data_IF_558197145124
#
_entry.id   IF_558197145124
#
_cell.length_a   1.000
_cell.length_b   1.000
_cell.length_c   1.000
_cell.angle_alpha   90.00
_cell.angle_beta   90.00
_cell.angle_gamma   90.00
#
_symmetry.space_group_name_H-M   'P 1'
#
loop_
_entity.id
_entity.type
_entity.pdbx_description
1 polymer ?
#
# COMPACT_ATOMS: atom_id res chain seq x y z
N UNK A 1 -7.20 -5.62 -4.10
CA UNK A 1 -6.83 -6.42 -4.97
C UNK A 1 -7.54 -7.02 -5.91
N UNK A 2 -7.23 -7.12 -7.38
CA UNK A 2 -7.87 -8.78 -7.79
C UNK A 2 -7.27 -9.85 -7.01
N UNK A 3 -8.30 -11.16 -7.46
CA UNK A 3 -7.83 -12.27 -6.83
C UNK A 3 -6.79 -12.56 -6.77
N UNK A 4 -5.58 -12.51 -8.10
CA UNK A 4 -4.53 -12.98 -8.60
C UNK A 4 -3.46 -12.43 -8.57
N UNK A 5 -4.02 -11.04 -8.29
CA UNK A 5 -2.09 -10.33 -7.39
C UNK A 5 -2.65 -10.58 -6.00
N UNK A 6 -3.22 -11.30 -5.04
CA UNK A 6 -3.34 -11.38 -3.94
C UNK A 6 -2.43 -12.52 -3.88
N UNK A 7 -2.65 -13.70 -4.92
CA UNK A 7 -2.40 -14.95 -4.56
C UNK A 7 -0.78 -14.97 -5.46
N UNK A 8 -0.73 -14.32 -6.05
CA UNK A 8 0.98 -13.53 -6.89
C UNK A 8 1.58 -13.14 -5.55
N UNK A 9 1.03 -11.90 -4.58
CA UNK A 9 2.05 -11.53 -3.25
C UNK A 9 2.09 -12.86 -2.32
N UNK A 10 0.95 -13.57 -2.28
CA UNK A 10 1.12 -14.70 -1.23
C UNK A 10 1.82 -15.42 -1.57
N UNK A 11 2.19 -15.73 -2.73
CA UNK A 11 3.15 -16.81 -2.89
C UNK A 11 5.02 -16.35 -3.31
N UNK A 12 5.08 -14.78 -3.58
CA UNK A 12 5.97 -14.73 -3.33
C UNK A 12 6.74 -14.22 -2.12
N UNK A 13 5.81 -13.80 -1.18
CA UNK A 13 5.98 -13.64 0.51
C UNK A 13 6.63 -15.02 0.76
N UNK A 14 5.75 -15.89 0.57
CA UNK A 14 5.94 -17.69 1.23
C UNK A 14 7.36 -18.00 0.60
N UNK A 15 7.67 -17.55 -0.38
CA UNK A 15 9.01 -18.22 -1.07
C UNK A 15 10.35 -17.49 -0.65
N UNK A 16 10.12 -16.24 -0.10
CA UNK A 16 10.82 -15.93 1.05
C UNK A 16 10.52 -15.91 2.00
N UNK A 17 10.24 -16.21 2.75
CA UNK A 17 9.47 -17.06 4.09
C UNK A 17 10.57 -18.41 4.01
N UNK A 18 10.12 -19.15 3.03
CA UNK A 18 11.05 -20.72 2.76
C UNK A 18 12.56 -20.42 2.64
N UNK A 19 12.73 -19.61 2.24
CA UNK A 19 14.28 -18.68 1.72
C UNK A 19 15.29 -18.40 3.49
N UNK A 20 14.16 -17.98 3.90
CA UNK A 20 14.99 -17.20 5.18
C UNK A 20 14.67 -18.65 6.17
N UNK A 21 13.51 -19.26 6.29
CA UNK A 21 13.70 -20.83 6.86
C UNK A 21 15.04 -21.45 6.34
N UNK A 22 15.17 -21.81 5.52
CA UNK A 22 16.49 -22.56 4.68
C UNK A 22 17.91 -21.86 5.23
N UNK A 23 17.62 -21.05 5.22
CA UNK A 23 18.64 -20.17 5.67
C UNK A 23 19.25 -20.53 7.23
N UNK A 24 17.71 -20.05 7.86
CA UNK A 24 18.59 -20.10 9.77
C UNK A 24 18.37 -21.88 9.82
N UNK A 25 18.03 -22.81 9.04
CA UNK A 25 18.22 -23.80 9.36
C UNK A 25 19.16 -24.56 9.40
N UNK A 26 19.97 -23.87 8.25
CA UNK A 26 21.52 -24.40 8.01
C UNK A 26 22.15 -23.60 9.41
N UNK A 27 22.36 -22.12 9.29
CA UNK A 27 22.43 -21.69 10.65
C UNK A 27 22.71 -22.65 11.71
N UNK A 28 21.86 -23.25 12.16
CA UNK A 28 21.23 -23.78 13.48
C UNK A 28 22.31 -25.22 13.62
N UNK A 29 22.80 -25.68 12.18
CA UNK A 29 23.35 -26.94 12.24
C UNK A 29 24.47 -26.84 12.81
N UNK A 30 24.82 -28.04 13.68
CA UNK A 30 25.89 -28.10 14.41
C UNK A 30 27.05 -28.30 14.26
N UNK A 31 27.55 -28.44 12.90
CA UNK A 31 28.71 -29.00 11.95
C UNK A 31 29.37 -27.78 11.32
N UNK A 32 28.87 -26.23 11.10
CA UNK A 32 28.87 -25.14 10.23
C UNK A 32 30.28 -24.93 10.65
N UNK A 33 31.18 -24.98 9.63
CA UNK A 33 32.34 -23.61 9.65
C UNK A 33 32.37 -22.18 9.77
N UNK A 34 33.74 -21.79 10.61
CA UNK A 34 32.78 -20.36 10.71
C UNK A 34 32.77 -19.30 9.18
N UNK A 35 34.00 -19.38 8.73
CA UNK A 35 33.66 -19.22 6.96
C UNK A 35 31.96 -19.09 6.47
N UNK A 36 31.43 -20.49 6.64
CA UNK A 36 30.42 -20.45 5.84
C UNK A 36 29.02 -19.85 6.50
N UNK A 37 29.22 -20.03 7.94
CA UNK A 37 28.43 -19.19 9.08
C UNK A 37 28.46 -17.87 8.57
N UNK A 38 29.44 -17.03 8.18
CA UNK A 38 29.67 -15.82 8.43
C UNK A 38 29.17 -15.37 6.41
N UNK A 39 29.08 -16.26 5.48
CA UNK A 39 28.33 -16.21 4.20
C UNK A 39 26.74 -16.50 4.37
N UNK A 40 26.41 -17.13 5.49
CA UNK A 40 25.44 -17.64 5.88
C UNK A 40 24.77 -16.66 6.54
N UNK A 41 25.41 -15.66 7.40
CA UNK A 41 24.72 -14.46 8.37
C UNK A 41 24.51 -13.31 7.26
N UNK A 42 25.54 -13.26 6.22
CA UNK A 42 25.37 -11.68 5.13
C UNK A 42 24.09 -12.07 4.37
N UNK A 43 23.86 -13.26 4.19
CA UNK A 43 22.29 -13.93 2.75
C UNK A 43 21.72 -13.81 4.09
N UNK A 44 21.31 -14.13 5.19
CA UNK A 44 19.75 -14.01 5.82
C UNK A 44 19.80 -12.19 6.27
N UNK A 45 20.89 -11.44 6.61
CA UNK A 45 20.32 -10.15 6.85
C UNK A 45 20.06 -9.98 4.96
N UNK A 46 20.77 -9.52 4.10
CA UNK A 46 20.07 -9.88 2.81
C UNK A 46 18.38 -10.00 2.45
N UNK A 47 18.29 -11.59 2.95
CA UNK A 47 16.85 -11.95 2.66
C UNK A 47 16.30 -11.10 3.32
N UNK A 48 16.25 -10.77 4.59
CA UNK A 48 15.29 -9.75 5.62
C UNK A 48 15.07 -8.39 5.14
N UNK A 49 16.15 -8.05 4.54
CA UNK A 49 15.86 -6.54 3.64
C UNK A 49 15.61 -6.69 2.88
N UNK A 50 15.54 -7.53 1.88
CA UNK A 50 14.43 -8.18 0.99
C UNK A 50 13.04 -7.77 0.99
N UNK A 51 12.69 -9.05 2.33
CA UNK A 51 11.19 -9.37 2.12
C UNK A 51 11.02 -7.50 2.89
N UNK A 52 11.41 -7.20 4.00
CA UNK A 52 11.11 -5.81 4.28
C UNK A 52 10.27 -4.96 3.39
N UNK A 53 11.27 -4.58 1.91
CA UNK A 53 11.47 -3.73 1.05
C UNK A 53 9.95 -4.28 0.22
N UNK A 54 10.00 -6.08 -0.35
CA UNK A 54 9.33 -6.38 -0.51
C UNK A 54 7.49 -5.90 0.57
N UNK A 55 7.49 -5.85 1.55
CA UNK A 55 6.36 -5.40 2.29
C UNK A 55 5.91 -4.20 2.17
N UNK A 56 7.44 -3.08 1.77
CA UNK A 56 7.12 -1.39 2.23
C UNK A 56 6.42 -1.53 0.33
N UNK A 57 6.36 -2.05 -0.33
CA UNK A 57 6.37 -1.90 -1.39
C UNK A 57 4.55 -2.27 -1.85
N UNK A 58 4.73 -3.28 -1.07
CA UNK A 58 2.94 -3.96 -1.48
C UNK A 58 2.17 -2.50 -0.54
N UNK A 59 2.86 -2.35 0.70
CA UNK A 59 2.02 -1.31 1.61
C UNK A 59 1.49 -0.11 0.61
N UNK A 60 2.69 0.62 -0.15
CA UNK A 60 3.01 2.07 -1.03
C UNK A 60 1.66 1.15 -2.36
N UNK A 61 1.64 -0.10 -3.27
CA UNK A 61 0.96 0.04 -4.04
C UNK A 61 -0.59 -0.32 -3.77
N UNK A 62 -0.89 -0.80 -2.31
CA UNK A 62 -2.24 -0.97 -2.06
C UNK A 62 -2.77 0.45 -1.75
N UNK A 63 -1.85 1.52 -0.82
CA UNK A 63 -2.01 2.60 -0.54
C UNK A 63 -2.71 3.16 -2.31
N UNK A 64 -1.38 2.86 -3.04
CA UNK A 64 -1.80 4.14 -4.19
C UNK A 64 -3.12 3.56 -5.08
N UNK A 65 -3.69 2.53 -4.90
CA UNK A 65 -4.44 2.32 -5.28
C UNK A 65 -6.06 2.55 -5.10
N UNK A 66 -5.82 3.09 -3.47
CA UNK A 66 -6.91 3.61 -2.58
C UNK A 66 -6.94 4.81 -3.26
N UNK A 67 -5.74 5.41 -3.67
CA UNK A 67 -5.78 6.90 -3.83
C UNK A 67 -6.57 6.94 -5.26
N UNK A 68 -5.85 5.99 -6.12
CA UNK A 68 -7.28 5.99 -7.38
C UNK A 68 -8.24 6.32 -7.38
N UNK A 69 -8.80 5.12 -6.46
CA UNK A 69 -10.22 4.89 -6.14
C UNK A 69 -10.75 5.69 -5.48
N UNK A 70 -10.73 7.11 -4.18
CA UNK A 70 -10.71 8.23 -3.67
C UNK A 70 -10.91 9.15 -4.76
N UNK A 71 -10.02 9.37 -5.83
CA UNK A 71 -9.46 10.03 -6.75
C UNK A 71 -10.72 9.62 -7.71
N UNK A 72 -11.36 9.01 -8.35
CA UNK A 72 -12.23 8.69 -9.31
C UNK A 72 -13.95 8.74 -8.47
N UNK A 73 -13.62 8.19 -7.24
CA UNK A 73 -14.86 8.79 -6.82
C UNK A 73 -15.38 10.33 -6.53
N UNK A 74 -14.46 10.77 -6.18
CA UNK A 74 -14.38 12.37 -5.62
C UNK A 74 -15.09 13.10 -7.48
N UNK A 75 -14.03 12.51 -8.51
CA UNK A 75 -14.49 12.95 -10.15
C UNK A 75 -15.70 12.73 -10.12
N UNK A 76 -16.25 11.91 -9.84
CA UNK A 76 -17.65 11.15 -9.75
C UNK A 76 -19.06 11.89 -9.19
N UNK A 77 -18.21 12.10 -7.67
CA UNK A 77 -19.17 13.08 -6.93
C UNK A 77 -19.09 14.45 -7.06
N UNK A 78 -18.09 15.37 -7.54
CA UNK A 78 -17.79 16.41 -8.27
C UNK A 78 -18.93 16.38 -9.20
N UNK A 79 -18.65 15.74 -10.31
CA UNK A 79 -19.72 15.79 -11.49
C UNK A 79 -21.35 15.74 -11.61
N UNK A 80 -21.54 14.81 -10.59
CA UNK A 80 -22.61 14.61 -9.46
C UNK A 80 -23.35 15.86 -8.73
N UNK A 81 -22.42 16.42 -8.24
CA UNK A 81 -23.43 17.61 -7.38
C UNK A 81 -23.11 19.15 -8.02
N UNK A 82 -22.34 18.96 -9.64
CA UNK A 82 -21.66 20.17 -10.71
C UNK A 82 -20.96 20.76 -9.69
N UNK A 83 -19.99 20.48 -8.46
CA UNK A 83 -18.83 21.32 -8.56
C UNK A 83 -17.82 21.22 -9.50
N UNK A 84 -17.49 22.72 -9.71
CA UNK A 84 -16.50 22.67 -10.59
C UNK A 84 -14.78 22.69 -9.77
N UNK A 85 -14.32 22.66 -8.72
CA UNK A 85 -13.61 22.28 -8.01
C UNK A 85 -13.87 21.78 -6.63
N UNK A 86 -13.17 20.59 -6.04
CA UNK A 86 -13.14 20.28 -4.87
C UNK A 86 -11.04 20.33 -4.13
N UNK A 87 -11.50 20.88 -3.17
CA UNK A 87 -10.04 20.97 -2.81
C UNK A 87 -9.64 21.17 -0.94
N UNK A 88 -8.52 20.43 -0.92
CA UNK A 88 -7.90 20.08 0.58
C UNK A 88 -8.19 21.49 1.56
N UNK A 89 -8.56 21.52 2.61
CA UNK A 89 -8.35 22.64 3.49
C UNK A 89 -7.21 22.91 3.78
N UNK A 90 -6.13 21.86 4.00
CA UNK A 90 -4.90 22.04 4.51
C UNK A 90 -4.22 22.73 3.73
N UNK A 91 -4.48 22.97 2.15
CA UNK A 91 -3.42 23.76 1.54
C UNK A 91 -4.20 24.96 0.80
N UNK A 92 -4.53 25.53 1.60
CA UNK A 92 -5.54 26.88 1.36
C UNK A 92 -4.57 28.20 1.33
N UNK A 93 -3.27 27.91 1.19
CA UNK A 93 -2.31 29.30 1.49
C UNK A 93 -2.41 29.54 -0.31
N UNK A 94 -3.08 28.67 -1.33
CA UNK A 94 -3.03 29.69 -2.62
C UNK A 94 -4.18 29.74 -3.38
N UNK A 95 -5.06 30.15 -2.30
CA UNK A 95 -6.22 31.36 -2.56
C UNK A 95 -6.51 32.27 -1.86
N UNK A 96 -6.64 33.44 -2.89
CA UNK A 96 -6.66 34.40 -2.47
C UNK A 96 -7.98 35.13 -1.98
N UNK A 97 -9.13 34.45 -2.64
CA UNK A 97 -10.63 34.67 -2.27
C UNK A 97 -11.59 33.70 -2.97
N UNK A 98 -12.57 33.08 -2.20
CA UNK A 98 -13.32 32.79 -2.68
C UNK A 98 -15.46 32.99 -2.57
N UNK A 99 -16.10 33.31 -3.16
CA UNK A 99 -17.33 33.89 -3.28
C UNK A 99 -18.34 32.52 -2.26
N UNK A 100 -18.02 31.41 -2.67
CA UNK A 100 -19.12 30.26 -2.50
C UNK A 100 -18.07 29.25 -2.04
N UNK A 101 -17.96 28.92 -0.59
CA UNK A 101 -17.16 27.48 -0.15
C UNK A 101 -18.16 26.77 0.68
N UNK A 102 -18.23 25.46 0.28
CA UNK A 102 -19.13 24.67 0.96
C UNK A 102 -18.42 23.10 1.38
N UNK A 103 -18.26 22.85 2.37
CA UNK A 103 -17.56 22.27 3.28
C UNK A 103 -18.13 20.95 2.44
N UNK A 104 -17.59 19.89 2.32
CA UNK A 104 -18.61 18.74 1.34
C UNK A 104 -18.11 17.24 2.01
N UNK A 105 -16.56 17.37 3.15
CA UNK A 105 -16.16 15.83 3.77
C UNK A 105 -16.83 14.56 3.78
N UNK A 106 -18.13 15.14 4.77
CA UNK A 106 -18.88 14.26 5.61
C UNK A 106 -19.78 13.84 4.03
N UNK A 107 -19.97 14.80 3.21
CA UNK A 107 -20.92 14.04 2.47
C UNK A 107 -20.29 13.05 0.52
N UNK A 108 -18.69 13.58 0.55
CA UNK A 108 -18.04 13.09 -0.24
C UNK A 108 -17.76 11.54 0.83
N UNK A 109 -17.30 11.80 1.74
CA UNK A 109 -16.78 10.09 2.55
C UNK A 109 -17.64 9.56 2.11
N UNK A 110 -18.93 9.34 2.72
CA UNK A 110 -20.17 8.79 2.57
C UNK A 110 -20.60 7.94 1.20
N UNK A 111 -19.74 9.21 0.09
CA UNK A 111 -20.27 8.81 -1.12
C UNK A 111 -19.05 7.60 -1.65
N UNK A 112 -17.79 7.85 -1.45
CA UNK A 112 -17.06 6.79 -1.37
C UNK A 112 -16.98 5.43 -0.80
N UNK A 113 -17.49 5.51 0.50
CA UNK A 113 -17.90 4.05 1.04
C UNK A 113 -19.17 3.37 0.82
N UNK A 114 -19.82 4.15 -0.09
CA UNK A 114 -21.02 3.80 -0.49
C UNK A 114 -20.94 3.01 -1.96
N UNK A 115 -19.80 3.98 -2.94
CA UNK A 115 -19.44 3.13 -3.92
C UNK A 115 -18.23 2.15 -3.50
N UNK A 116 -17.32 1.63 -2.36
CA UNK A 116 -17.20 1.11 -1.86
C UNK A 116 -17.01 -0.03 -1.96
N UNK A 117 -18.21 -0.60 -1.07
CA UNK A 117 -19.27 -1.26 -0.96
C UNK A 117 -20.17 -1.76 -1.79
N UNK A 118 -19.74 -1.26 -3.34
CA UNK A 118 -20.56 -1.57 -4.15
C UNK A 118 -22.53 -1.23 -5.13
N UNK A 119 -22.67 0.10 -3.32
CA UNK A 119 -23.80 0.29 -3.35
C UNK A 119 -23.60 1.63 -3.92
N UNK A 120 -24.56 1.90 -5.05
CA UNK A 120 -25.08 3.23 -6.02
C UNK A 120 -25.42 4.29 -5.50
#
# INVERSE_FOLDING_TARGET
MTKDLKRAAEKELNDHIDQIESVYSELQSQSILEEKKQVLNEQFILEKEELAKFYKNLEEMESSKIWLRIHRYTEEFSKKNNYQLIMDFENTNSILDTYEKKVVNEELLRYINKRYEGLK
#
